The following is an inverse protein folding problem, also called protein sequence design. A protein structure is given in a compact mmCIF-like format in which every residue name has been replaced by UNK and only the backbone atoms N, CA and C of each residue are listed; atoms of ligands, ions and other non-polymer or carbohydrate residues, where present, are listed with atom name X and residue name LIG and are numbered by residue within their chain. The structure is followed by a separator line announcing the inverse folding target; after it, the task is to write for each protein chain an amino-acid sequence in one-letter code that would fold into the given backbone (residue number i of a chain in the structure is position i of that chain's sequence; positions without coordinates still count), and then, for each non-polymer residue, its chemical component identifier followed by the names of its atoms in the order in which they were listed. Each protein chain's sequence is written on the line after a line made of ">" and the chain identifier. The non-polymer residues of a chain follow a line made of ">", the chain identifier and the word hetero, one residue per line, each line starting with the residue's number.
data_IF_643723882662
#
_entry.id   IF_643723882662
#
_cell.length_a   1.000
_cell.length_b   1.000
_cell.length_c   1.000
_cell.angle_alpha   90.00
_cell.angle_beta   90.00
_cell.angle_gamma   90.00
#
_symmetry.space_group_name_H-M   'P 1'
#
loop_
_entity.id
_entity.type
_entity.pdbx_description
1 polymer ?
#
# COMPACT_ATOMS: atom_id res chain seq x y z
N UNK A 1 20.85 -1.60 -28.86
CA UNK A 1 22.24 -1.97 -28.71
C UNK A 1 21.33 -3.69 -29.65
N UNK A 2 21.61 -4.68 -30.53
CA UNK A 2 20.75 -5.39 -30.98
C UNK A 2 21.78 -6.57 -30.38
N UNK A 3 21.76 -7.10 -29.52
CA UNK A 3 22.46 -8.31 -28.59
C UNK A 3 22.17 -9.23 -29.52
N UNK A 4 22.16 -10.21 -30.55
CA UNK A 4 21.93 -11.43 -30.71
C UNK A 4 22.77 -12.37 -30.21
N UNK A 5 21.89 -13.23 -29.89
CA UNK A 5 22.80 -14.81 -29.99
C UNK A 5 22.72 -15.69 -30.57
N UNK A 6 23.55 -16.81 -30.67
CA UNK A 6 23.04 -17.85 -31.93
C UNK A 6 22.10 -18.79 -31.69
N UNK A 7 21.26 -18.77 -33.10
CA UNK A 7 19.73 -19.59 -32.49
C UNK A 7 19.54 -20.65 -31.70
N UNK A 8 20.55 -21.69 -31.01
CA UNK A 8 20.90 -22.59 -30.26
C UNK A 8 20.80 -21.72 -29.00
N UNK A 9 21.57 -21.01 -28.72
CA UNK A 9 21.59 -19.89 -27.44
C UNK A 9 20.27 -19.43 -27.28
N UNK A 10 20.07 -18.42 -28.29
CA UNK A 10 18.71 -17.62 -28.27
C UNK A 10 17.21 -18.29 -27.96
N UNK A 11 17.55 -19.50 -28.16
CA UNK A 11 15.88 -20.36 -27.66
C UNK A 11 16.18 -21.05 -26.43
N UNK A 12 17.50 -21.25 -25.64
CA UNK A 12 17.60 -21.41 -24.18
C UNK A 12 17.46 -20.34 -23.12
N UNK A 13 17.74 -19.10 -24.34
CA UNK A 13 17.36 -18.18 -23.18
C UNK A 13 16.33 -17.39 -23.15
N UNK A 14 15.81 -17.56 -24.43
CA UNK A 14 13.87 -17.40 -24.41
C UNK A 14 13.48 -17.52 -23.38
N UNK A 15 13.16 -19.44 -23.66
CA UNK A 15 12.48 -20.06 -22.35
C UNK A 15 13.17 -19.69 -21.21
N UNK A 16 14.32 -19.25 -20.76
CA UNK A 16 14.27 -18.71 -19.42
C UNK A 16 13.66 -17.33 -18.98
N UNK A 17 14.08 -16.20 -19.91
CA UNK A 17 13.40 -15.20 -20.13
C UNK A 17 11.93 -15.01 -19.80
N UNK A 18 11.23 -15.99 -20.64
CA UNK A 18 9.82 -16.64 -20.55
C UNK A 18 9.06 -16.92 -18.93
N UNK A 19 10.17 -17.80 -18.51
CA UNK A 19 9.73 -18.37 -17.24
C UNK A 19 10.06 -17.16 -16.04
N UNK A 20 10.64 -16.06 -16.36
CA UNK A 20 11.61 -15.31 -15.42
C UNK A 20 10.23 -14.44 -15.48
N UNK A 21 9.28 -13.76 -17.21
CA UNK A 21 8.51 -13.03 -17.49
C UNK A 21 6.81 -13.26 -16.77
N UNK A 22 7.33 -14.74 -16.44
CA UNK A 22 5.83 -15.59 -15.68
C UNK A 22 5.84 -15.12 -14.20
N UNK A 23 6.80 -15.06 -13.65
CA UNK A 23 6.98 -14.93 -12.37
C UNK A 23 6.85 -13.21 -11.88
N UNK A 24 7.25 -12.74 -12.84
CA UNK A 24 7.21 -11.17 -12.90
C UNK A 24 5.76 -10.24 -13.35
N UNK A 25 4.55 -11.60 -13.23
CA UNK A 25 3.11 -10.95 -13.23
C UNK A 25 2.49 -9.86 -12.57
N UNK A 26 3.27 -10.10 -11.55
CA UNK A 26 2.54 -8.59 -10.35
C UNK A 26 3.48 -7.07 -10.79
N UNK A 27 3.95 -7.13 -11.73
CA UNK A 27 4.73 -5.63 -11.45
C UNK A 27 3.89 -5.23 -12.90
N UNK A 28 4.44 -3.67 -13.01
CA UNK A 28 4.21 -2.80 -14.29
C UNK A 28 4.99 -3.49 -15.48
N UNK A 29 4.47 -3.41 -16.17
CA UNK A 29 4.66 -3.73 -17.59
C UNK A 29 6.26 -3.07 -18.01
N UNK A 30 6.16 -1.71 -17.32
CA UNK A 30 7.40 -1.01 -18.50
C UNK A 30 8.32 -1.23 -16.95
N UNK A 31 8.42 -1.74 -15.70
CA UNK A 31 8.95 -2.43 -15.21
C UNK A 31 9.98 -3.53 -15.13
N UNK A 32 9.00 -4.31 -15.55
CA UNK A 32 9.26 -5.81 -15.98
C UNK A 32 9.98 -5.82 -17.27
N UNK A 33 10.01 -4.71 -18.40
CA UNK A 33 10.76 -4.84 -19.55
C UNK A 33 12.10 -4.06 -19.36
N UNK A 34 12.25 -3.46 -18.35
CA UNK A 34 13.59 -3.29 -17.71
C UNK A 34 14.21 -4.23 -17.38
N UNK A 35 13.67 -4.89 -16.24
CA UNK A 35 14.66 -5.92 -15.36
C UNK A 35 14.66 -6.76 -16.73
N UNK A 36 14.25 -7.47 -17.56
CA UNK A 36 13.64 -8.58 -18.50
C UNK A 36 15.11 -8.16 -19.65
N UNK A 37 15.37 -6.66 -19.93
CA UNK A 37 16.55 -6.44 -20.70
C UNK A 37 17.76 -6.47 -20.12
N UNK A 38 17.70 -6.17 -18.84
CA UNK A 38 19.10 -5.55 -18.00
C UNK A 38 19.49 -7.21 -17.74
N UNK A 39 18.70 -8.14 -17.37
CA UNK A 39 18.90 -9.48 -17.07
C UNK A 39 19.62 -10.07 -18.43
N UNK A 40 18.85 -10.02 -19.77
CA UNK A 40 19.30 -10.49 -21.01
C UNK A 40 20.31 -9.93 -21.83
N UNK A 41 20.83 -8.69 -21.21
CA UNK A 41 22.25 -7.95 -21.34
C UNK A 41 23.62 -9.03 -20.19
N UNK A 42 22.81 -9.07 -19.32
CA UNK A 42 24.28 -9.50 -18.46
C UNK A 42 24.49 -11.55 -18.41
N UNK A 43 23.36 -12.03 -19.63
CA UNK A 43 23.73 -13.12 -19.39
C UNK A 43 24.28 -13.24 -20.84
N UNK A 44 24.10 -11.93 -22.15
CA UNK A 44 24.59 -11.98 -23.36
C UNK A 44 26.38 -11.47 -22.91
N UNK A 45 26.63 -10.92 -22.31
CA UNK A 45 27.86 -10.42 -21.41
C UNK A 45 28.56 -11.72 -20.88
N UNK A 46 28.07 -12.41 -19.96
CA UNK A 46 28.27 -13.57 -19.40
C UNK A 46 28.46 -14.64 -20.39
N UNK A 47 27.68 -14.64 -21.79
CA UNK A 47 27.96 -15.27 -22.95
C UNK A 47 28.81 -15.29 -23.91
N UNK A 48 29.19 -14.12 -23.92
CA UNK A 48 30.65 -13.21 -25.21
C UNK A 48 31.58 -13.41 -24.19
N UNK A 49 31.53 -13.38 -23.14
CA UNK A 49 33.31 -13.78 -22.08
C UNK A 49 33.76 -15.18 -22.08
N UNK A 50 32.98 -16.10 -22.48
CA UNK A 50 33.10 -17.55 -22.06
C UNK A 50 33.25 -18.12 -23.41
N UNK A 51 34.16 -18.47 -23.78
CA UNK A 51 35.13 -18.69 -24.97
C UNK A 51 35.02 -20.27 -24.92
N UNK A 52 34.72 -21.00 -23.99
CA UNK A 52 34.57 -22.12 -23.52
C UNK A 52 33.72 -23.30 -24.12
N UNK A 53 33.60 -24.25 -25.14
CA UNK A 53 32.54 -25.56 -25.21
C UNK A 53 31.81 -24.74 -26.48
N UNK A 54 30.80 -26.00 -26.72
CA UNK A 54 29.56 -25.16 -27.47
C UNK A 54 28.76 -24.20 -27.11
N UNK A 55 27.99 -23.84 -27.97
CA UNK A 55 26.87 -22.64 -27.41
C UNK A 55 25.60 -23.05 -26.67
N UNK A 56 25.45 -24.34 -26.67
CA UNK A 56 24.12 -24.51 -26.04
C UNK A 56 25.18 -24.99 -24.52
N UNK A 57 26.32 -25.42 -24.37
CA UNK A 57 26.76 -25.50 -22.99
C UNK A 57 27.52 -24.14 -22.33
N UNK A 58 27.41 -23.33 -22.85
CA UNK A 58 28.05 -22.06 -22.36
C UNK A 58 26.83 -21.11 -22.12
N UNK A 59 25.90 -21.53 -22.66
CA UNK A 59 24.04 -21.07 -22.35
C UNK A 59 23.76 -21.56 -20.94
N UNK A 60 24.11 -22.74 -20.95
CA UNK A 60 23.43 -23.53 -20.03
C UNK A 60 24.54 -23.20 -18.74
N UNK A 61 25.47 -23.01 -18.77
CA UNK A 61 26.56 -22.66 -17.64
C UNK A 61 26.21 -21.08 -17.41
N UNK A 62 25.73 -20.23 -17.80
CA UNK A 62 25.40 -18.78 -17.89
C UNK A 62 24.66 -19.23 -16.72
N UNK A 63 23.40 -19.96 -17.35
CA UNK A 63 22.03 -20.02 -16.78
C UNK A 63 22.19 -20.71 -15.60
N UNK A 64 23.07 -21.46 -15.27
CA UNK A 64 23.36 -22.32 -14.26
C UNK A 64 24.16 -21.24 -12.96
N UNK A 65 24.70 -20.57 -13.47
CA UNK A 65 25.58 -19.44 -12.70
C UNK A 65 24.66 -18.67 -12.22
N UNK A 66 23.42 -18.30 -12.85
CA UNK A 66 22.37 -16.92 -12.53
C UNK A 66 21.49 -17.80 -11.59
N UNK A 67 21.23 -19.15 -11.40
CA UNK A 67 19.82 -19.46 -10.99
C UNK A 67 18.74 -19.88 -10.94
N UNK A 68 17.94 -20.26 -10.26
CA UNK A 68 16.26 -20.88 -11.07
C UNK A 68 15.77 -19.01 -10.92
N UNK A 69 15.09 -19.33 -11.93
CA UNK A 69 14.15 -18.13 -12.50
C UNK A 69 13.48 -17.27 -11.12
N UNK A 70 13.01 -18.29 -10.31
CA UNK A 70 12.14 -18.08 -8.86
C UNK A 70 13.30 -17.04 -7.94
N UNK A 71 14.47 -17.94 -7.67
CA UNK A 71 15.68 -17.54 -6.66
C UNK A 71 15.70 -16.11 -7.37
N UNK A 72 16.36 -15.71 -8.29
CA UNK A 72 16.90 -14.44 -9.45
C UNK A 72 15.59 -13.58 -8.84
N UNK A 73 14.17 -13.81 -9.19
CA UNK A 73 12.91 -12.79 -8.42
C UNK A 73 12.80 -12.61 -7.57
N UNK A 74 13.00 -13.29 -6.38
CA UNK A 74 13.23 -13.19 -4.91
C UNK A 74 14.65 -12.01 -4.58
N UNK A 75 15.43 -11.86 -5.26
CA UNK A 75 16.38 -11.49 -4.41
C UNK A 75 16.42 -9.80 -5.67
N UNK A 76 15.62 -9.54 -6.72
CA UNK A 76 15.11 -8.46 -7.18
C UNK A 76 14.54 -7.66 -6.98
N UNK A 77 13.45 -8.43 -6.17
CA UNK A 77 12.04 -8.01 -5.73
C UNK A 77 12.77 -7.16 -4.25
N UNK A 78 13.42 -8.02 -3.68
CA UNK A 78 13.78 -7.13 -1.97
C UNK A 78 14.59 -5.87 -2.49
N UNK A 79 14.96 -5.86 -4.20
CA UNK A 79 16.24 -4.33 -4.12
C UNK A 79 14.88 -3.63 -5.24
N UNK A 80 13.98 -3.73 -5.94
CA UNK A 80 12.32 -3.32 -6.18
C UNK A 80 11.98 -2.42 -4.89
N UNK A 81 11.85 -3.46 -3.79
CA UNK A 81 10.85 -2.59 -2.76
C UNK A 81 11.88 -1.70 -2.17
N UNK A 82 13.18 -1.79 -2.23
CA UNK A 82 13.61 -0.86 -1.38
C UNK A 82 13.85 0.80 -2.26
N UNK A 83 13.80 0.31 -3.73
CA UNK A 83 13.74 1.19 -4.32
C UNK A 83 12.41 1.81 -4.52
N UNK A 84 11.27 1.34 -4.92
CA UNK A 84 9.66 1.83 -4.49
C UNK A 84 9.74 2.36 -3.32
N UNK A 85 10.20 1.80 -2.31
CA UNK A 85 10.21 2.93 -0.69
C UNK A 85 11.22 3.93 -1.10
N UNK A 86 12.36 3.55 -1.50
CA UNK A 86 13.12 5.20 -1.93
C UNK A 86 12.16 6.49 -2.78
N UNK A 87 11.23 6.07 -3.57
CA UNK A 87 10.86 7.29 -4.62
C UNK A 87 9.70 7.28 -4.37
N UNK A 88 9.23 7.41 -3.16
CA UNK A 88 7.69 7.65 -2.74
C UNK A 88 7.89 7.95 -1.20
N UNK A 89 8.12 8.58 -0.74
CA UNK A 89 8.14 8.91 0.39
C UNK A 89 6.86 8.70 1.68
N UNK A 90 6.05 7.58 1.17
CA UNK A 90 4.61 6.96 1.93
C UNK A 90 4.86 5.85 2.26
N UNK A 91 4.42 6.04 3.38
CA UNK A 91 4.11 4.89 4.44
C UNK A 91 3.43 3.41 4.10
N UNK A 92 2.30 3.71 3.35
CA UNK A 92 1.85 2.52 2.89
C UNK A 92 2.74 1.74 2.13
N UNK A 93 3.45 2.41 0.90
CA UNK A 93 4.41 1.61 -0.10
C UNK A 93 5.56 0.97 0.83
N UNK A 94 5.78 1.13 1.82
CA UNK A 94 7.05 0.09 2.84
C UNK A 94 6.12 -0.96 3.18
N UNK A 95 4.31 -0.15 3.79
CA UNK A 95 3.89 -1.35 4.34
C UNK A 95 3.41 -1.96 2.95
N UNK A 96 3.23 -2.43 1.82
CA UNK A 96 3.43 -2.81 0.55
C UNK A 96 4.31 -3.42 0.11
N UNK A 97 5.31 -2.54 0.60
CA UNK A 97 6.81 -3.78 0.00
C UNK A 97 6.48 -5.31 1.44
N UNK A 98 7.06 -4.64 2.51
CA UNK A 98 6.50 -5.64 3.60
C UNK A 98 5.79 -7.28 3.41
N UNK A 99 4.19 -6.34 2.69
CA UNK A 99 3.14 -7.12 2.56
C UNK A 99 4.14 -8.37 1.23
N UNK A 100 4.69 -8.24 0.61
CA UNK A 100 4.78 -8.46 -0.96
C UNK A 100 5.73 -9.14 -0.51
N UNK A 101 7.04 -9.01 0.23
CA UNK A 101 8.21 -9.58 1.07
C UNK A 101 7.30 -10.69 2.10
N UNK A 102 6.74 -10.61 2.87
CA UNK A 102 5.90 -11.55 3.97
C UNK A 102 4.90 -12.45 2.60
N UNK A 103 4.69 -12.23 1.19
CA UNK A 103 3.49 -12.71 0.65
C UNK A 103 4.69 -13.87 -0.38
N UNK A 104 5.96 -13.01 -0.19
CA UNK A 104 6.87 -14.08 -1.70
C UNK A 104 7.41 -15.38 -0.74
N UNK A 105 7.71 -15.00 0.71
CA UNK A 105 7.78 -16.14 1.79
C UNK A 105 6.48 -17.52 1.53
N UNK A 106 7.13 -18.72 1.26
CA UNK A 106 6.61 -19.96 1.90
C UNK A 106 5.95 -20.26 3.37
N UNK A 107 5.26 -19.50 3.74
CA UNK A 107 4.83 -19.18 4.73
C UNK A 107 3.32 -20.12 5.27
N UNK A 108 3.64 -21.05 6.05
CA UNK A 108 2.33 -21.80 6.23
C UNK A 108 1.17 -21.05 7.02
N UNK A 109 0.25 -21.60 7.54
CA UNK A 109 -0.86 -20.89 7.70
C UNK A 109 -0.76 -19.83 9.02
N UNK A 110 0.22 -20.37 10.12
CA UNK A 110 0.72 -18.98 10.66
C UNK A 110 1.29 -17.81 9.94
N UNK A 111 1.61 -17.60 8.74
CA UNK A 111 1.99 -16.45 8.28
C UNK A 111 -0.15 -15.76 7.26
N UNK A 112 -0.14 -16.84 7.14
CA UNK A 112 -1.90 -16.55 7.03
C UNK A 112 -2.76 -15.14 8.16
N UNK A 113 -1.92 -16.00 9.43
CA UNK A 113 -3.05 -15.42 10.66
C UNK A 113 -2.37 -13.86 10.78
N UNK A 114 -0.52 -14.05 10.67
CA UNK A 114 -0.26 -12.58 11.04
C UNK A 114 -0.49 -11.57 9.45
N UNK A 115 -0.69 -12.04 8.51
CA UNK A 115 -1.35 -11.11 7.55
C UNK A 115 -2.54 -10.61 7.75
N UNK A 116 -3.56 -11.40 8.05
CA UNK A 116 -4.79 -10.81 8.81
C UNK A 116 -4.88 -10.36 9.48
N UNK A 117 -4.57 -10.52 10.24
CA UNK A 117 -4.17 -9.55 11.73
C UNK A 117 -3.82 -8.00 11.46
N UNK A 118 -2.57 -7.98 10.70
CA UNK A 118 -2.09 -7.10 10.18
C UNK A 118 -2.93 -5.92 9.19
N UNK A 119 -3.83 -6.96 8.26
CA UNK A 119 -4.96 -6.29 7.63
C UNK A 119 -5.60 -5.86 8.26
N UNK A 120 -6.34 -6.24 9.46
CA UNK A 120 -7.10 -6.36 9.69
C UNK A 120 -7.12 -5.08 11.09
N UNK A 121 -5.97 -4.95 11.41
CA UNK A 121 -5.60 -3.26 12.46
C UNK A 121 -5.20 -2.45 11.49
N UNK A 122 -4.91 -2.73 10.03
CA UNK A 122 -4.98 -1.18 9.66
C UNK A 122 -5.96 -1.00 8.96
N UNK A 123 -6.83 -1.52 8.82
CA UNK A 123 -8.89 -1.18 8.54
C UNK A 123 -9.06 -0.84 9.72
N UNK A 124 -8.91 -1.31 10.84
CA UNK A 124 -9.12 -0.62 12.16
C UNK A 124 -9.10 0.95 12.26
N UNK A 125 -7.31 1.40 12.11
CA UNK A 125 -6.67 2.81 11.91
C UNK A 125 -7.21 3.50 11.00
N UNK A 126 -7.71 2.81 9.78
CA UNK A 126 -8.90 3.51 9.08
C UNK A 126 -10.06 4.06 9.66
N UNK A 127 -10.96 3.00 10.32
CA UNK A 127 -11.86 3.20 10.70
C UNK A 127 -11.92 4.38 11.54
N UNK A 128 -10.94 4.63 12.49
CA UNK A 128 -10.20 4.86 13.32
C UNK A 128 -10.02 6.57 13.10
N UNK A 129 -9.27 6.79 12.23
CA UNK A 129 -9.24 7.94 11.27
C UNK A 129 -10.74 8.36 10.88
N UNK A 130 -10.98 8.01 10.03
CA UNK A 130 -12.15 8.08 9.36
C UNK A 130 -13.30 8.87 10.85
N UNK A 131 -13.89 7.60 11.60
CA UNK A 131 -14.64 8.53 12.89
C UNK A 131 -13.93 9.68 13.63
N UNK A 132 -12.84 9.55 13.85
CA UNK A 132 -12.17 10.99 14.34
C UNK A 132 -12.46 12.35 13.24
N UNK A 133 -12.31 12.26 12.02
CA UNK A 133 -12.24 13.17 11.11
C UNK A 133 -14.07 13.52 11.60
N UNK A 134 -14.86 12.85 11.34
CA UNK A 134 -15.80 13.04 11.13
C UNK A 134 -16.55 13.85 12.65
N UNK A 135 -16.23 13.11 13.81
CA UNK A 135 -16.23 13.85 14.99
C UNK A 135 -15.87 15.37 14.70
N UNK A 136 -14.69 15.84 14.30
CA UNK A 136 -14.15 17.17 14.48
C UNK A 136 -14.94 18.07 13.35
N UNK A 137 -15.58 17.44 12.71
CA UNK A 137 -16.39 18.14 11.79
C UNK A 137 -17.75 18.66 12.37
N UNK A 138 -18.08 17.36 12.78
CA UNK A 138 -19.79 17.72 13.95
C UNK A 138 -19.10 18.30 14.89
N UNK A 139 -18.25 18.42 15.59
CA UNK A 139 -18.42 18.82 16.79
C UNK A 139 -18.19 20.24 16.36
N UNK A 140 -16.95 20.93 15.36
CA UNK A 140 -16.88 22.09 14.65
C UNK A 140 -17.90 22.75 14.12
N UNK A 141 -19.10 22.47 13.77
CA UNK A 141 -20.42 23.09 13.36
C UNK A 141 -20.83 23.07 14.51
N UNK A 142 -21.38 21.97 15.57
CA UNK A 142 -22.02 22.30 17.11
C UNK A 142 -21.31 23.57 17.89
N UNK A 143 -20.51 24.02 17.81
CA UNK A 143 -19.29 24.88 18.47
C UNK A 143 -19.75 26.40 17.51
N UNK A 144 -19.87 26.19 16.70
CA UNK A 144 -19.82 27.18 15.29
C UNK A 144 -21.12 27.57 15.99
N UNK A 145 -22.50 26.93 16.00
CA UNK A 145 -23.76 27.03 16.15
C UNK A 145 -23.70 27.40 17.35
N UNK A 146 -23.24 27.45 18.35
CA UNK A 146 -23.38 27.72 19.87
C UNK A 146 -22.39 29.07 19.73
N UNK A 147 -21.59 29.36 19.01
CA UNK A 147 -20.85 30.87 19.02
C UNK A 147 -21.67 31.99 18.88
N UNK A 148 -22.40 30.98 17.16
CA UNK A 148 -23.18 32.38 16.63
C UNK A 148 -24.80 32.40 17.84
N UNK A 149 -25.29 31.67 18.29
CA UNK A 149 -26.00 32.02 19.29
C UNK A 149 -25.34 33.08 20.34
N UNK A 150 -24.06 32.66 20.73
CA UNK A 150 -23.77 33.96 21.83
C UNK A 150 -23.77 35.26 21.71
N UNK A 151 -23.51 35.43 19.81
CA UNK A 151 -23.09 36.62 19.33
C UNK A 151 -24.57 37.19 19.35
N UNK A 152 -25.29 36.61 19.05
CA UNK A 152 -26.78 37.12 18.37
C UNK A 152 -27.78 37.53 19.25
N UNK A 153 -28.03 36.16 20.32
CA UNK A 153 -28.56 36.60 21.52
C UNK A 153 -28.07 35.89 22.64
N UNK A 154 -27.51 36.98 23.24
CA UNK A 154 -26.01 36.46 24.29
C UNK A 154 -27.00 36.56 26.10
N UNK A 155 -28.56 37.21 25.99
CA UNK A 155 -29.62 36.54 26.94
C UNK A 155 -30.07 34.85 26.82
N UNK A 156 -30.32 34.85 25.79
CA UNK A 156 -30.39 33.10 25.35
C UNK A 156 -29.13 32.43 26.06
N UNK A 157 -28.07 32.84 25.66
CA UNK A 157 -26.95 31.97 26.59
C UNK A 157 -26.54 31.75 27.45
N UNK A 158 -26.90 32.93 28.40
CA UNK A 158 -26.92 33.46 30.17
C UNK A 158 -28.07 32.13 30.79
N UNK A 159 -29.19 32.16 30.28
CA UNK A 159 -30.17 31.80 29.98
C UNK A 159 -29.99 29.94 30.38
N UNK A 160 -28.77 29.78 29.46
CA UNK A 160 -28.85 28.24 29.25
C UNK A 160 -27.58 28.00 30.13
N UNK A 161 -26.96 28.97 30.11
CA UNK A 161 -26.05 28.45 31.26
C UNK A 161 -26.63 28.32 33.03
N UNK A 162 -27.26 29.61 33.07
CA UNK A 162 -28.61 28.97 33.98
C UNK A 162 -29.12 28.58 34.35
N UNK A 163 -29.78 27.44 33.20
CA UNK A 163 -30.75 26.65 33.00
C UNK A 163 -29.66 25.01 33.63
N UNK A 164 -28.46 25.38 33.14
CA UNK A 164 -27.33 24.48 32.77
C UNK A 164 -26.81 24.03 34.33
N UNK A 165 -26.76 24.88 35.18
CA UNK A 165 -26.06 24.95 36.58
C UNK A 165 -24.52 25.34 36.38
N UNK A 166 -23.89 25.49 35.07
CA UNK A 166 -22.68 25.42 34.88
C UNK A 166 -22.51 26.08 33.79
N UNK A 167 -21.39 26.82 33.93
CA UNK A 167 -20.84 27.64 32.45
C UNK A 167 -20.48 26.76 31.79
N UNK A 168 -21.08 26.37 30.55
CA UNK A 168 -20.87 25.52 29.38
C UNK A 168 -20.07 25.72 28.33
N UNK A 169 -19.70 27.24 28.69
CA UNK A 169 -18.15 27.48 27.57
C UNK A 169 -18.04 28.84 28.58
N UNK A 170 -16.91 28.57 29.42
CA UNK A 170 -16.18 29.94 29.56
C UNK A 170 -14.42 30.45 28.92
N UNK A 171 -14.55 31.33 28.67
CA UNK A 171 -13.33 32.00 28.36
C UNK A 171 -12.70 32.43 29.17
N UNK A 172 -12.19 32.31 29.94
CA UNK A 172 -11.18 32.76 30.82
C UNK A 172 -11.77 34.15 30.66
N UNK A 173 -10.18 35.32 30.69
CA UNK A 173 -10.65 36.74 30.64
C UNK A 173 -11.79 37.44 30.02
N UNK A 174 -12.50 36.60 29.08
CA UNK A 174 -13.98 37.19 28.82
C UNK A 174 -14.68 37.06 28.77
N UNK A 175 -15.48 36.44 30.13
CA UNK A 175 -16.70 35.73 31.06
C UNK A 175 -17.56 37.47 30.96
N UNK A 176 -17.08 38.59 30.79
CA UNK A 176 -18.01 39.76 30.84
C UNK A 176 -18.91 39.99 29.74
N UNK A 177 -17.98 39.51 28.36
CA UNK A 177 -18.11 39.74 26.91
C UNK A 177 -18.37 38.79 26.47
N UNK A 178 -19.98 38.08 26.91
CA UNK A 178 -20.42 37.52 25.52
C UNK A 178 -20.00 37.41 24.47
N UNK A 179 -20.26 38.63 23.66
CA UNK A 179 -20.23 38.52 22.28
C UNK A 179 -18.78 38.20 21.68
N UNK A 180 -18.03 38.70 22.28
CA UNK A 180 -16.34 38.03 22.58
C UNK A 180 -16.12 36.87 23.01
N UNK A 181 -16.70 36.60 23.63
CA UNK A 181 -16.36 35.09 23.96
C UNK A 181 -17.22 34.63 22.59
N UNK A 182 -17.92 34.79 22.03
CA UNK A 182 -19.18 33.94 20.73
C UNK A 182 -18.46 33.56 19.84
N UNK A 183 -17.39 34.98 19.35
CA UNK A 183 -16.77 35.55 18.26
C UNK A 183 -15.47 34.33 18.44
N UNK A 184 -14.54 34.44 19.45
CA UNK A 184 -13.87 33.52 19.32
C UNK A 184 -13.93 31.91 18.95
N UNK A 185 -15.32 31.54 20.22
CA UNK A 185 -15.57 30.29 20.10
C UNK A 185 -15.63 29.70 18.46
N UNK A 186 -16.67 30.84 17.87
CA UNK A 186 -16.71 30.70 16.70
C UNK A 186 -15.42 30.21 15.62
N UNK A 187 -14.37 31.49 15.93
CA UNK A 187 -13.26 31.38 14.90
C UNK A 187 -12.41 29.45 15.15
N UNK A 188 -12.68 29.32 16.46
CA UNK A 188 -11.80 27.98 16.93
C UNK A 188 -12.77 27.06 16.46
N UNK A 189 -13.98 27.28 16.62
CA UNK A 189 -15.21 25.74 15.96
C UNK A 189 -14.63 26.01 14.17
N UNK A 190 -14.59 26.96 13.78
CA UNK A 190 -14.37 26.96 12.43
C UNK A 190 -12.73 26.30 12.04
N UNK A 191 -11.79 26.50 12.97
CA UNK A 191 -10.81 26.06 12.57
C UNK A 191 -10.69 24.05 12.67
N UNK A 192 -11.51 23.93 14.12
CA UNK A 192 -11.87 22.23 14.28
C UNK A 192 -12.60 21.98 13.23
N UNK A 193 -13.83 22.21 12.69
CA UNK A 193 -14.62 21.89 11.31
C UNK A 193 -13.30 22.07 10.38
N UNK A 194 -12.64 22.62 9.81
CA UNK A 194 -11.65 23.44 8.94
C UNK A 194 -10.66 21.93 8.96
N UNK A 195 -10.20 21.61 10.23
CA UNK A 195 -9.37 20.36 10.60
C UNK A 195 -9.73 19.61 9.88
N UNK A 196 -11.38 18.96 10.24
CA UNK A 196 -12.27 17.93 10.15
C UNK A 196 -12.53 17.42 8.96
N UNK A 197 -12.71 18.27 7.79
CA UNK A 197 -12.79 18.70 6.70
C UNK A 197 -11.49 18.32 5.60
N UNK A 198 -10.45 18.87 6.34
CA UNK A 198 -9.23 18.64 5.35
C UNK A 198 -8.64 16.79 5.95
N UNK A 199 -8.92 16.14 6.64
CA UNK A 199 -8.67 15.17 6.99
C UNK A 199 -9.62 14.12 6.28
N UNK A 200 -10.83 14.79 5.99
CA UNK A 200 -11.86 14.16 4.73
C UNK A 200 -11.09 14.60 3.46
N UNK A 201 -10.17 15.28 3.15
CA UNK A 201 -9.97 15.76 1.90
C UNK A 201 -8.76 14.86 1.71
N UNK A 202 -8.00 14.87 2.63
CA UNK A 202 -6.75 13.71 2.59
C UNK A 202 -6.70 12.11 2.40
N UNK A 203 -8.26 11.92 2.42
CA UNK A 203 -8.22 10.85 2.65
C UNK A 203 -8.45 10.12 1.33
N UNK A 204 -8.39 11.24 -0.04
CA UNK A 204 -8.45 11.19 -1.20
C UNK A 204 -7.22 10.22 -1.83
N UNK A 205 -5.92 10.70 -0.95
CA UNK A 205 -4.58 10.04 -0.97
C UNK A 205 -4.60 8.42 -0.26
N UNK A 206 -5.00 7.99 0.78
CA UNK A 206 -5.40 7.02 1.63
C UNK A 206 -5.97 6.33 0.27
N UNK A 207 -7.43 6.47 -0.05
CA UNK A 207 -8.22 5.66 -0.90
C UNK A 207 -7.61 4.50 -2.30
N UNK A 208 -6.59 5.83 -2.91
CA UNK A 208 -5.68 5.14 -3.60
C UNK A 208 -4.41 4.32 -3.16
N UNK A 209 -3.90 4.50 -2.16
CA UNK A 209 -3.01 3.16 -1.62
C UNK A 209 -3.75 2.09 -1.07
N UNK A 210 -4.68 2.45 -0.44
CA UNK A 210 -5.22 1.17 -0.33
C UNK A 210 -6.14 0.49 -1.47
N UNK A 211 -6.61 0.90 -2.30
CA UNK A 211 -6.96 0.38 -3.60
C UNK A 211 -5.65 -0.45 -3.94
N UNK A 212 -4.63 -0.20 -3.76
CA UNK A 212 -3.40 -0.88 -4.31
C UNK A 212 -3.33 -1.88 -3.19
N UNK A 213 -3.20 -1.74 -1.98
CA UNK A 213 -3.30 -2.94 -1.47
C UNK A 213 -4.14 -4.20 -1.01
N UNK A 214 -5.43 -3.70 -1.84
CA UNK A 214 -6.65 -4.53 -1.72
C UNK A 214 -6.31 -5.03 -3.10
N UNK A 215 -5.86 -4.74 -4.65
CA UNK A 215 -5.60 -5.64 -4.90
C UNK A 215 -4.52 -6.69 -5.30
N UNK A 216 -3.40 -6.12 -4.41
CA UNK A 216 -2.17 -7.19 -4.02
C UNK A 216 -3.05 -8.26 -2.98
N UNK A 217 -3.81 -7.91 -2.55
CA UNK A 217 -4.27 -9.14 -1.60
C UNK A 217 -5.20 -10.13 -2.16
N UNK A 218 -6.46 -9.32 -2.92
CA UNK A 218 -6.93 -10.41 -3.78
C UNK A 218 -6.07 -11.65 -4.88
N UNK A 219 -5.35 -10.51 -5.61
CA UNK A 219 -4.58 -11.70 -6.50
C UNK A 219 -3.11 -12.61 -5.89
N UNK A 220 -3.23 -12.47 -4.33
CA UNK A 220 -2.68 -13.81 -4.07
C UNK A 220 -4.11 -14.77 -2.94
N UNK A 221 -5.17 -14.02 -2.45
CA UNK A 221 -5.98 -15.15 -2.83
C UNK A 221 -6.21 -16.19 -4.10
N UNK A 222 -6.35 -15.62 -5.03
CA UNK A 222 -6.85 -16.17 -6.58
C UNK A 222 -5.96 -16.91 -6.47
N UNK A 223 -4.66 -16.76 -6.17
CA UNK A 223 -3.46 -17.84 -6.80
C UNK A 223 -3.58 -18.70 -5.51
N UNK A 224 -3.78 -18.36 -4.58
CA UNK A 224 -3.72 -19.78 -3.67
C UNK A 224 -4.38 -20.59 -3.85
N UNK A 225 -6.01 -20.15 -3.93
CA UNK A 225 -7.47 -20.38 -4.73
C UNK A 225 -7.24 -21.68 -6.07
N UNK A 226 -6.50 -20.81 -6.68
CA UNK A 226 -6.16 -21.65 -8.15
C UNK A 226 -5.04 -22.84 -8.04
N UNK A 227 -4.03 -22.65 -7.03
CA UNK A 227 -3.11 -23.78 -6.48
C UNK A 227 -3.55 -24.87 -5.59
N UNK A 228 -4.89 -24.59 -4.67
CA UNK A 228 -5.70 -25.15 -3.87
C UNK A 228 -6.22 -26.37 -5.02
N UNK A 229 -7.04 -25.44 -6.13
CA UNK A 229 -7.79 -26.63 -7.49
C UNK A 229 -7.18 -27.36 -8.03
N UNK A 230 -5.87 -26.76 -8.51
CA UNK A 230 -5.06 -27.99 -9.11
C UNK A 230 -4.54 -29.29 -8.11
N UNK A 231 -4.10 -28.73 -6.89
CA UNK A 231 -3.95 -30.22 -5.97
C UNK A 231 -5.05 -31.41 -6.32
N UNK A 232 -6.38 -30.35 -5.92
CA UNK A 232 -7.73 -31.42 -5.95
C UNK A 232 -7.83 -31.93 -7.11
N UNK A 233 -7.53 -31.40 -7.59
CA UNK A 233 -7.77 -32.08 -9.12
C UNK A 233 -6.67 -33.19 -9.81
N UNK A 234 -5.39 -32.78 -9.17
CA UNK A 234 -3.87 -33.71 -9.56
C UNK A 234 -4.15 -35.42 -9.06
N UNK A 235 -5.15 -34.60 -7.78
CA UNK A 235 -5.37 -36.31 -6.83
C UNK A 235 -6.74 -36.92 -7.34
N UNK A 236 -7.55 -36.22 -7.60
CA UNK A 236 -8.44 -37.12 -8.43
C UNK A 236 -8.40 -37.77 -10.12
N UNK A 237 -6.97 -37.26 -10.01
CA UNK A 237 -6.59 -38.16 -11.54
C UNK A 237 -5.46 -39.26 -11.44
N UNK A 238 -4.83 -39.13 -10.13
CA UNK A 238 -4.07 -40.30 -9.80
C UNK A 238 -4.63 -41.32 -9.05
N UNK A 239 -5.95 -41.56 -9.28
CA UNK A 239 -6.43 -42.98 -8.60
C UNK A 239 -6.98 -43.57 -9.61
N UNK A 240 -6.79 -43.47 -11.09
CA UNK A 240 -7.01 -44.53 -11.93
C UNK A 240 -5.50 -45.59 -12.13
#
# INVERSE_FOLDING_TARGET
>A
MNNHFPPAAEKIVADYLEKLKSQLKGMNEKDQGEILAEIRSHIYESFSSDGEGDEIDRSLRVLKKLGDPAEVVSSRVGESITRLGKQKKSLLYIVAGVLIVFFAAPLGMGGLGLVAGLLAFLAGLLVAYFATAVVFVISGFLCALVGLITIISPDLFLEINRWAGEAVFQFGPFQNHPQVAGVLTLIIAMMLAALGLLMLWSSKHIWRGMHFLFNLVMDKIRSLFARGRKLIQDDKSGKS
#
